data_IF_421891245131
#
_entry.id   IF_421891245131
#
_cell.length_a   1.000
_cell.length_b   1.000
_cell.length_c   1.000
_cell.angle_alpha   90.00
_cell.angle_beta   90.00
_cell.angle_gamma   90.00
#
_symmetry.space_group_name_H-M   'P 1'
#
loop_
_entity.id
_entity.type
_entity.pdbx_description
1 polymer ?
#
# COMPACT_ATOMS: atom_id res chain seq x y z
N UNK A 1 -12.36 -5.19 -20.01
CA UNK A 1 -11.34 -4.48 -19.50
C UNK A 1 -10.10 -4.24 -20.16
N UNK A 2 -9.81 -3.97 -21.33
CA UNK A 2 -8.20 -4.25 -21.93
C UNK A 2 -7.60 -3.31 -20.98
N UNK A 3 -6.79 -4.21 -20.27
CA UNK A 3 -5.35 -3.13 -19.53
C UNK A 3 -4.38 -3.14 -20.64
N UNK A 4 -3.98 -1.77 -21.08
CA UNK A 4 -3.10 -0.96 -21.90
C UNK A 4 -1.45 -1.84 -21.31
N UNK A 5 -1.07 -2.67 -22.25
CA UNK A 5 -0.18 -3.00 -21.93
C UNK A 5 1.56 -1.62 -21.96
N UNK A 6 0.93 -0.96 -21.23
CA UNK A 6 2.05 0.47 -21.83
C UNK A 6 2.40 1.03 -20.36
N UNK A 7 2.11 0.64 -19.62
CA UNK A 7 2.37 1.19 -18.06
C UNK A 7 3.55 0.74 -17.21
N UNK A 8 3.90 -0.30 -17.87
CA UNK A 8 5.27 -0.82 -17.02
C UNK A 8 6.47 0.04 -17.20
N UNK A 9 6.83 0.41 -17.67
CA UNK A 9 7.89 1.49 -18.00
C UNK A 9 7.62 2.98 -17.47
N UNK A 10 6.26 3.50 -17.30
CA UNK A 10 6.05 4.68 -16.64
C UNK A 10 6.53 5.23 -15.66
N UNK A 11 7.49 5.89 -15.43
CA UNK A 11 8.19 7.11 -13.86
C UNK A 11 6.78 7.76 -13.33
N UNK A 12 6.27 7.22 -11.94
CA UNK A 12 5.59 7.88 -11.47
C UNK A 12 5.57 9.33 -11.28
N UNK A 13 4.49 10.62 -11.37
CA UNK A 13 4.83 11.63 -11.18
C UNK A 13 5.55 12.12 -9.76
N UNK A 14 6.58 12.82 -9.54
CA UNK A 14 7.05 13.46 -8.29
C UNK A 14 8.89 12.13 -8.64
N UNK A 15 8.74 11.50 -9.56
CA UNK A 15 10.24 10.62 -9.08
C UNK A 15 11.00 10.59 -10.86
N UNK A 16 12.32 10.55 -10.16
CA UNK A 16 13.10 10.32 -11.50
C UNK A 16 13.35 9.02 -12.09
N UNK A 17 14.21 8.36 -13.11
CA UNK A 17 13.71 7.43 -13.13
C UNK A 17 15.05 6.39 -12.53
N UNK A 18 15.90 7.29 -12.09
CA UNK A 18 16.84 6.91 -11.07
C UNK A 18 16.61 6.60 -9.79
N UNK A 19 15.64 7.46 -9.15
CA UNK A 19 15.17 7.48 -7.75
C UNK A 19 13.94 6.29 -7.81
N UNK A 20 13.09 6.29 -8.94
CA UNK A 20 12.60 5.06 -9.18
C UNK A 20 13.13 3.78 -9.17
N UNK A 21 14.12 3.65 -9.87
CA UNK A 21 15.25 1.99 -10.22
C UNK A 21 15.91 2.08 -8.60
N UNK A 22 16.27 3.13 -7.28
CA UNK A 22 16.40 2.69 -6.29
C UNK A 22 15.29 2.22 -5.55
N UNK A 23 14.07 2.59 -5.65
CA UNK A 23 13.05 2.71 -4.93
C UNK A 23 12.64 1.19 -5.35
N UNK A 24 12.62 0.61 -6.42
CA UNK A 24 12.49 -0.61 -7.07
C UNK A 24 12.97 -1.57 -6.27
N UNK A 25 14.57 -0.95 -6.07
CA UNK A 25 15.68 -1.98 -5.68
C UNK A 25 15.82 -2.47 -4.64
N UNK A 26 15.55 -1.13 -3.83
CA UNK A 26 15.40 -1.11 -2.20
C UNK A 26 14.31 -2.22 -1.56
N UNK A 27 12.57 -2.48 -2.19
CA UNK A 27 11.52 -3.22 -2.10
C UNK A 27 11.95 -4.29 -2.19
N UNK A 28 12.57 -4.75 -3.61
CA UNK A 28 13.16 -5.97 -3.66
C UNK A 28 14.23 -6.57 -2.95
N UNK A 29 15.19 -5.77 -2.20
CA UNK A 29 15.38 -6.27 -1.52
C UNK A 29 15.07 -6.40 0.20
N UNK A 30 14.29 -5.64 0.39
CA UNK A 30 13.45 -5.40 2.00
C UNK A 30 11.86 -5.73 1.55
N UNK A 31 11.78 -6.90 1.32
CA UNK A 31 10.18 -7.34 0.68
C UNK A 31 9.25 -6.83 2.16
N UNK A 32 7.88 -6.74 1.92
CA UNK A 32 7.22 -6.79 3.52
C UNK A 32 6.70 -7.59 3.59
N UNK A 33 7.05 -8.61 4.72
CA UNK A 33 6.47 -9.66 5.04
C UNK A 33 7.25 -10.85 3.74
N UNK A 34 6.58 -11.64 4.15
CA UNK A 34 6.43 -13.15 3.11
C UNK A 34 5.73 -13.10 1.84
N UNK A 35 6.58 -12.22 0.55
CA UNK A 35 5.68 -11.85 -0.53
C UNK A 35 6.75 -12.79 -1.32
N UNK A 36 5.72 -13.05 -2.20
CA UNK A 36 5.68 -13.38 -3.53
C UNK A 36 6.54 -12.84 -4.50
N UNK A 37 6.78 -13.31 -5.49
CA UNK A 37 7.33 -12.73 -7.23
C UNK A 37 6.27 -11.48 -7.62
N UNK A 38 4.89 -11.69 -7.56
CA UNK A 38 3.97 -10.76 -7.65
C UNK A 38 3.96 -9.21 -6.60
N UNK A 39 4.53 -9.83 -5.34
CA UNK A 39 4.77 -8.73 -4.44
C UNK A 39 3.13 -8.84 -3.15
N UNK A 40 2.93 -10.34 -3.48
CA UNK A 40 1.55 -10.33 -2.84
C UNK A 40 2.18 -11.26 -1.42
N UNK A 41 1.73 -10.44 -0.22
CA UNK A 41 2.13 -11.41 1.29
C UNK A 41 1.41 -12.51 1.22
N UNK A 42 1.75 -13.54 1.01
CA UNK A 42 1.06 -14.74 1.52
C UNK A 42 0.68 -14.67 3.24
N UNK A 43 1.42 -14.18 3.90
CA UNK A 43 1.62 -14.54 5.11
C UNK A 43 -0.14 -13.80 6.14
N UNK A 44 0.06 -12.83 5.42
CA UNK A 44 -1.85 -11.25 5.91
C UNK A 44 -2.92 -12.61 4.96
N UNK A 45 -2.36 -13.40 3.75
CA UNK A 45 -3.74 -13.77 3.46
C UNK A 45 -4.36 -14.92 3.92
N UNK A 46 -2.99 -15.56 4.85
CA UNK A 46 -3.55 -16.63 5.37
C UNK A 46 -3.73 -16.66 6.30
N UNK A 47 -3.03 -15.69 7.22
CA UNK A 47 -4.02 -15.41 8.82
C UNK A 47 -5.56 -14.30 8.36
N UNK A 48 -5.57 -13.89 7.14
CA UNK A 48 -7.11 -13.41 7.44
C UNK A 48 -7.97 -14.87 6.55
N UNK A 49 -7.47 -16.08 6.19
CA UNK A 49 -8.41 -17.20 6.46
C UNK A 49 -8.60 -17.75 7.27
N UNK A 50 -7.95 -17.34 8.63
CA UNK A 50 -7.92 -18.57 9.75
C UNK A 50 -9.51 -17.50 10.58
N UNK A 51 -9.50 -15.98 10.16
CA UNK A 51 -10.71 -15.41 10.86
C UNK A 51 -12.05 -15.73 10.44
N UNK A 52 -12.98 -15.61 11.33
CA UNK A 52 -14.59 -15.89 10.70
C UNK A 52 -14.90 -14.65 9.98
N UNK A 53 -16.50 -14.69 9.40
CA UNK A 53 -16.64 -13.77 8.89
C UNK A 53 -17.13 -11.93 10.01
N UNK A 54 -17.35 -12.16 10.68
CA UNK A 54 -17.57 -11.43 12.01
C UNK A 54 -15.67 -10.61 12.36
N UNK A 55 -15.38 -11.44 12.59
CA UNK A 55 -13.99 -11.00 13.41
C UNK A 55 -13.20 -10.46 11.80
N UNK A 56 -13.10 -10.88 10.59
CA UNK A 56 -12.81 -9.94 9.47
C UNK A 56 -13.36 -8.38 9.46
N UNK A 57 -14.45 -8.71 10.02
CA UNK A 57 -15.21 -6.66 9.79
C UNK A 57 -14.93 -6.38 10.93
N UNK A 58 -14.62 -6.85 12.04
CA UNK A 58 -13.98 -6.13 12.94
C UNK A 58 -12.32 -5.72 13.12
N UNK A 59 -11.65 -6.49 12.67
CA UNK A 59 -10.16 -6.22 11.86
C UNK A 59 -10.55 -5.02 10.52
N UNK A 60 -11.09 -5.26 9.94
CA UNK A 60 -11.42 -4.10 8.43
C UNK A 60 -11.65 -2.68 9.49
N UNK A 61 -12.94 -2.47 10.37
CA UNK A 61 -13.37 -1.64 11.39
C UNK A 61 -12.34 -0.94 12.00
N UNK A 62 -10.68 -1.97 12.66
CA UNK A 62 -10.15 -1.34 13.55
C UNK A 62 -9.36 -0.96 12.48
N UNK A 63 -8.57 -1.34 11.46
CA UNK A 63 -8.28 -0.38 10.39
C UNK A 63 -8.32 0.60 10.08
N UNK A 64 -9.58 0.64 9.64
CA UNK A 64 -9.97 2.07 9.41
C UNK A 64 -10.44 3.37 10.35
N UNK A 65 -10.08 2.98 11.54
CA UNK A 65 -10.44 3.93 12.75
C UNK A 65 -8.85 4.48 12.42
N UNK A 66 -7.44 3.59 12.66
CA UNK A 66 -6.16 3.82 12.20
C UNK A 66 -5.77 4.70 11.67
N UNK A 67 -6.29 4.67 10.22
CA UNK A 67 -6.30 5.58 9.15
C UNK A 67 -6.71 6.87 9.51
N UNK A 68 -7.75 7.06 10.19
CA UNK A 68 -8.93 8.28 10.26
C UNK A 68 -7.67 8.92 11.00
N UNK A 69 -7.28 8.27 12.37
CA UNK A 69 -6.56 8.97 13.57
C UNK A 69 -4.96 9.30 12.83
N UNK A 70 -4.42 8.24 12.25
CA UNK A 70 -3.39 8.96 11.03
C UNK A 70 -3.76 10.47 10.17
N UNK A 71 -5.11 10.41 9.79
CA UNK A 71 -5.24 11.36 8.86
C UNK A 71 -5.41 12.86 9.52
N UNK A 72 -6.48 12.90 11.13
CA UNK A 72 -7.19 13.88 11.64
C UNK A 72 -5.70 14.07 12.27
N UNK A 73 -4.50 13.40 12.94
CA UNK A 73 -2.77 13.33 13.32
C UNK A 73 -2.13 14.48 12.86
N UNK A 74 -2.53 14.02 11.10
CA UNK A 74 -1.62 14.79 10.19
C UNK A 74 -2.34 16.23 9.67
N UNK A 75 -3.57 16.53 9.46
CA UNK A 75 -4.73 17.67 9.96
C UNK A 75 -3.88 18.72 10.95
N UNK A 76 -3.89 17.90 12.19
CA UNK A 76 -3.24 18.48 13.55
C UNK A 76 -1.83 18.95 13.52
N UNK A 77 -0.93 18.49 12.86
CA UNK A 77 0.23 18.64 12.28
C UNK A 77 0.00 20.11 11.16
N UNK A 78 -0.60 20.32 10.33
CA UNK A 78 -0.89 21.62 9.36
C UNK A 78 -0.04 20.60 7.96
N UNK A 79 -0.05 19.69 8.22
CA UNK A 79 -0.16 18.76 6.98
C UNK A 79 -1.74 18.67 6.05
N UNK A 80 -2.02 19.41 4.89
CA UNK A 80 -2.88 18.92 3.83
C UNK A 80 -3.01 17.72 2.96
N UNK A 81 -3.95 17.36 3.09
CA UNK A 81 -4.34 16.52 2.41
C UNK A 81 -4.19 16.79 0.76
N UNK A 82 -3.22 16.12 -0.07
CA UNK A 82 -2.88 16.68 -1.32
C UNK A 82 -3.97 16.03 -2.39
N UNK A 83 -5.29 17.51 -2.34
CA UNK A 83 -6.00 17.39 -3.86
C UNK A 83 -5.73 17.12 -4.84
N UNK A 84 -5.95 15.80 -5.56
CA UNK A 84 -5.95 15.60 -6.96
C UNK A 84 -7.13 16.65 -7.34
N UNK A 85 -6.84 18.08 -7.54
CA UNK A 85 -7.45 18.77 -8.92
C UNK A 85 -7.88 17.83 -10.77
#
# INVERSE_FOLDING_TARGET
MKYNEKEEDAVPEGYTPEQLAQFLEWTRAHPYGDQDENGVDFSRLRANLKLTPTERVEKRRRAARGVKEMKNAGIRAGLQPHSKG
#
